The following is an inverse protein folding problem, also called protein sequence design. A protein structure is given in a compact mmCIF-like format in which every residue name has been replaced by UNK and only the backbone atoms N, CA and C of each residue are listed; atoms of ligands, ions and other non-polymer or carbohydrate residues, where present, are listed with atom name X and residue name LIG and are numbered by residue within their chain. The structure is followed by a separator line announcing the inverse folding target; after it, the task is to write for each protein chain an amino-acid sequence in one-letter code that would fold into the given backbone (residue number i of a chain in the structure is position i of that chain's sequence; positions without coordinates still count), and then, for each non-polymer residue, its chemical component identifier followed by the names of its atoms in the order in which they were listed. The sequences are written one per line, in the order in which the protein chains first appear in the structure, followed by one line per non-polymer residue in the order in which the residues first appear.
data_IF_182193442172
#
_entry.id   IF_182193442172
#
_cell.length_a   1.000
_cell.length_b   1.000
_cell.length_c   1.000
_cell.angle_alpha   90.00
_cell.angle_beta   90.00
_cell.angle_gamma   90.00
#
_symmetry.space_group_name_H-M   'P 1'
#
loop_
_entity.id
_entity.type
_entity.pdbx_description
1 polymer ?
#
# COMPACT_ATOMS: atom_id res chain seq x y z
N UNK A 1 -11.82 5.06 16.79
CA UNK A 1 -12.72 5.32 15.73
C UNK A 1 -13.79 4.42 15.66
N UNK A 2 -15.25 4.65 15.80
CA UNK A 2 -16.56 3.99 15.51
C UNK A 2 -17.23 3.81 14.51
N UNK A 3 -17.61 2.50 13.87
CA UNK A 3 -18.63 2.11 12.48
C UNK A 3 -20.32 2.75 13.60
N UNK A 4 -20.36 3.73 12.70
CA UNK A 4 -21.94 4.05 13.06
C UNK A 4 -23.37 2.72 12.34
N UNK A 5 -23.61 2.40 13.29
CA UNK A 5 -24.87 1.56 12.98
C UNK A 5 -26.39 2.17 12.50
N UNK A 6 -27.40 1.69 11.88
CA UNK A 6 -28.79 1.72 11.86
C UNK A 6 -29.10 1.56 13.38
N UNK A 7 -28.76 2.49 14.63
CA UNK A 7 -29.64 2.47 15.41
C UNK A 7 -28.26 3.49 16.48
N UNK A 8 -28.79 3.11 18.00
CA UNK A 8 -28.68 4.30 19.08
C UNK A 8 -26.95 4.43 19.33
N UNK A 9 -26.37 5.52 19.05
CA UNK A 9 -24.63 5.45 18.95
C UNK A 9 -24.03 4.61 20.18
N UNK A 10 -24.47 4.36 21.40
CA UNK A 10 -24.55 3.69 22.67
C UNK A 10 -23.97 1.79 22.07
N UNK A 11 -24.28 1.74 20.97
CA UNK A 11 -24.41 0.35 20.31
C UNK A 11 -23.50 0.12 19.13
N UNK A 12 -22.69 1.63 18.66
CA UNK A 12 -21.51 1.24 17.70
C UNK A 12 -20.35 1.02 18.01
N UNK A 13 -20.07 -0.49 17.33
CA UNK A 13 -18.49 -1.29 18.34
C UNK A 13 -17.61 0.11 18.13
N UNK A 14 -16.67 -0.08 18.95
CA UNK A 14 -15.41 0.87 19.12
C UNK A 14 -14.63 -0.06 18.61
N UNK A 15 -13.77 0.68 17.04
CA UNK A 15 -13.05 0.00 16.75
C UNK A 15 -11.38 0.15 17.13
N UNK A 16 -11.21 1.46 17.82
CA UNK A 16 -9.97 2.20 17.96
C UNK A 16 -10.24 2.59 19.24
N UNK A 17 -9.86 1.72 20.24
CA UNK A 17 -9.84 2.50 21.08
C UNK A 17 -8.56 3.17 22.01
N UNK A 18 -7.52 2.36 21.46
CA UNK A 18 -5.79 2.09 22.12
C UNK A 18 -5.26 3.70 21.41
N UNK A 19 -4.12 4.19 21.75
CA UNK A 19 -3.27 5.07 21.46
C UNK A 19 -2.02 4.62 21.66
N UNK A 20 -0.87 5.30 20.77
CA UNK A 20 0.24 5.03 20.56
C UNK A 20 0.85 6.27 20.39
N UNK A 21 1.82 6.73 21.59
CA UNK A 21 2.55 7.91 21.47
C UNK A 21 3.91 7.79 20.54
N UNK A 22 4.05 8.03 19.54
CA UNK A 22 4.53 8.15 18.10
C UNK A 22 5.73 9.46 19.21
N UNK A 23 6.61 9.32 19.72
CA UNK A 23 7.27 10.17 20.72
C UNK A 23 8.58 11.05 19.05
N UNK A 24 9.52 11.50 19.24
CA UNK A 24 10.33 12.29 18.08
C UNK A 24 11.62 10.96 18.72
N UNK A 25 10.93 9.85 19.35
CA UNK A 25 12.23 8.64 19.51
C UNK A 25 12.94 9.12 18.06
N UNK A 26 14.45 8.92 18.83
CA UNK A 26 15.66 8.29 17.60
C UNK A 26 15.51 7.81 16.83
N UNK A 27 14.39 7.74 16.18
CA UNK A 27 14.36 6.51 14.83
C UNK A 27 15.33 6.87 13.89
N UNK A 28 16.21 6.10 13.59
CA UNK A 28 17.09 5.70 12.93
C UNK A 28 16.54 5.56 11.38
N UNK A 29 16.87 6.75 10.07
CA UNK A 29 16.17 6.95 8.97
C UNK A 29 16.00 5.52 8.05
N UNK A 30 14.92 4.87 7.78
CA UNK A 30 14.78 3.60 7.28
C UNK A 30 14.78 2.53 7.80
N UNK A 31 14.93 3.01 9.93
CA UNK A 31 14.47 1.46 10.32
C UNK A 31 13.23 1.45 10.62
N UNK A 32 12.78 -0.04 10.60
CA UNK A 32 11.18 -0.83 10.75
C UNK A 32 10.91 -0.54 12.41
N UNK A 33 9.93 -0.43 12.66
CA UNK A 33 9.44 -0.54 13.61
C UNK A 33 8.27 -1.00 13.93
N UNK A 34 7.83 -2.26 15.18
CA UNK A 34 6.60 -2.61 15.01
C UNK A 34 6.22 -2.44 16.50
N UNK A 35 4.64 -1.77 16.72
CA UNK A 35 4.47 -1.68 18.36
C UNK A 35 3.00 -2.37 18.11
N UNK A 36 2.41 -2.79 19.50
CA UNK A 36 0.99 -2.66 19.89
C UNK A 36 0.22 -2.12 19.87
N UNK A 37 -0.95 -1.58 19.63
CA UNK A 37 -1.39 -0.91 20.14
C UNK A 37 -2.50 -1.52 20.82
N UNK A 38 -3.04 -1.77 21.89
CA UNK A 38 -3.28 -1.95 22.84
C UNK A 38 -4.87 -1.41 23.11
N UNK A 39 -5.90 -1.68 23.05
CA UNK A 39 -7.78 -1.50 23.61
C UNK A 39 -8.49 -2.22 24.20
N UNK A 40 -9.54 -1.83 24.43
CA UNK A 40 -10.21 -2.51 25.24
C UNK A 40 -11.34 -4.18 24.43
N UNK A 41 -11.50 -3.46 23.16
CA UNK A 41 -12.16 -4.48 21.96
C UNK A 41 -11.05 -5.03 21.20
N UNK A 42 -9.49 -5.47 21.37
CA UNK A 42 -8.84 -6.02 20.68
C UNK A 42 -7.31 -4.80 21.09
N UNK A 43 -5.89 -5.72 20.11
CA UNK A 43 -4.87 -4.97 19.74
C UNK A 43 -4.47 -5.74 18.70
N UNK A 44 -4.20 -4.30 18.21
CA UNK A 44 -3.26 -4.43 16.86
C UNK A 44 -2.44 -3.63 16.50
N UNK A 45 -1.40 -4.36 15.53
CA UNK A 45 -0.08 -4.55 15.39
C UNK A 45 -0.03 -2.95 14.32
N UNK A 46 1.29 -2.52 14.74
CA UNK A 46 1.21 -1.24 13.76
C UNK A 46 2.72 -1.41 13.52
N UNK A 47 3.29 -1.46 11.98
CA UNK A 47 4.56 -1.42 11.46
C UNK A 47 4.80 -0.16 10.76
N UNK A 48 5.93 0.57 11.05
CA UNK A 48 6.24 1.79 10.68
C UNK A 48 7.64 2.00 10.62
N UNK A 49 8.22 3.31 9.25
CA UNK A 49 9.27 3.79 9.61
C UNK A 49 9.30 5.11 9.39
N UNK A 50 10.06 6.06 9.94
CA UNK A 50 10.83 7.30 9.35
C UNK A 50 11.48 7.70 8.41
N UNK A 51 11.08 8.23 6.80
CA UNK A 51 11.73 8.67 6.26
C UNK A 51 12.19 9.56 5.95
N UNK A 52 13.20 10.10 5.65
CA UNK A 52 14.11 11.67 5.75
C UNK A 52 14.07 12.03 4.12
N UNK A 53 13.73 13.20 3.64
CA UNK A 53 13.94 13.52 2.59
C UNK A 53 12.93 12.48 1.53
N UNK A 54 12.03 12.01 2.01
CA UNK A 54 10.90 10.82 1.34
C UNK A 54 9.80 12.15 0.73
N UNK A 55 9.46 11.60 -0.52
CA UNK A 55 8.11 12.29 -1.27
C UNK A 55 7.33 11.26 -1.53
N UNK A 56 6.02 11.64 -1.42
CA UNK A 56 4.52 11.12 -1.65
C UNK A 56 4.92 10.26 -3.47
N UNK A 57 4.27 9.40 -2.93
CA UNK A 57 4.45 8.30 -4.41
C UNK A 57 2.69 7.83 -4.23
N UNK A 58 1.83 8.36 -5.11
CA UNK A 58 0.10 7.73 -5.78
C UNK A 58 0.44 6.38 -6.59
N UNK A 59 0.35 5.56 -6.35
CA UNK A 59 0.04 4.55 -6.91
C UNK A 59 -1.55 3.78 -6.85
N UNK A 60 -1.57 4.25 -8.82
CA UNK A 60 -2.96 4.11 -9.45
C UNK A 60 -2.62 2.51 -10.30
N UNK A 61 -3.65 1.79 -10.15
CA UNK A 61 -3.71 0.52 -10.37
C UNK A 61 -5.06 0.30 -11.67
N UNK A 62 -4.61 0.13 -12.64
CA UNK A 62 -6.01 -0.19 -13.85
C UNK A 62 -6.33 -1.67 -14.19
N UNK A 63 -6.89 -2.40 -14.15
CA UNK A 63 -6.95 -4.06 -14.84
C UNK A 63 -8.07 -3.64 -15.91
N UNK A 64 -7.48 -4.05 -16.82
CA UNK A 64 -8.58 -4.26 -18.35
C UNK A 64 -8.51 -5.71 -18.78
N UNK A 65 -8.84 -5.80 -20.05
CA UNK A 65 -9.34 -7.10 -20.67
C UNK A 65 -9.12 -8.43 -19.84
N UNK A 66 -9.55 -8.57 -19.12
CA UNK A 66 -9.75 -9.55 -18.07
C UNK A 66 -10.67 -10.98 -18.57
N UNK A 67 -9.83 -12.11 -18.88
CA UNK A 67 -10.40 -13.24 -19.47
C UNK A 67 -10.82 -14.27 -18.60
N UNK A 68 -10.02 -13.97 -17.23
CA UNK A 68 -11.06 -14.79 -16.22
C UNK A 68 -10.94 -14.47 -15.30
N UNK A 69 -11.68 -14.85 -14.13
CA UNK A 69 -11.56 -14.10 -12.82
C UNK A 69 -10.13 -15.15 -12.16
N UNK A 70 -9.53 -13.88 -11.03
CA UNK A 70 -8.03 -14.17 -10.74
C UNK A 70 -7.93 -13.41 -9.53
N UNK A 71 -6.51 -13.95 -8.45
CA UNK A 71 -6.49 -13.64 -7.30
C UNK A 71 -5.59 -12.52 -7.70
N UNK A 72 -5.73 -11.73 -7.28
CA UNK A 72 -4.40 -10.51 -7.18
C UNK A 72 -3.89 -10.29 -6.08
N UNK A 73 -2.71 -10.43 -5.56
CA UNK A 73 -1.67 -9.94 -4.58
C UNK A 73 -0.61 -8.52 -5.26
N UNK A 74 -1.11 -7.15 -4.17
CA UNK A 74 0.03 -6.00 -5.22
C UNK A 74 0.91 -5.83 -3.40
N UNK A 75 1.84 -6.01 -3.68
CA UNK A 75 3.02 -5.76 -2.66
C UNK A 75 3.61 -4.32 -3.01
N UNK A 76 4.27 -3.36 -1.92
CA UNK A 76 5.00 -2.39 -2.23
C UNK A 76 6.38 -2.70 -1.21
N UNK A 77 7.17 -2.34 -1.59
CA UNK A 77 8.53 -2.32 -1.11
C UNK A 77 9.43 -0.66 -1.05
N UNK A 78 9.78 -0.13 -0.25
CA UNK A 78 10.40 1.49 -0.95
C UNK A 78 11.23 1.55 0.03
N UNK A 79 12.17 3.02 -0.77
CA UNK A 79 13.13 3.22 -0.10
C UNK A 79 14.28 2.10 0.74
N UNK A 80 14.56 1.29 0.41
CA UNK A 80 15.06 -0.13 0.26
C UNK A 80 14.55 -1.08 1.90
N UNK A 81 13.57 -0.49 2.15
CA UNK A 81 13.27 -1.35 3.21
C UNK A 81 12.98 -2.80 2.65
N UNK A 82 12.92 -3.79 3.72
CA UNK A 82 12.51 -5.24 3.18
C UNK A 82 10.64 -5.89 3.97
N UNK A 83 10.66 -4.48 4.20
CA UNK A 83 8.68 -4.84 4.84
C UNK A 83 8.08 -4.16 3.98
N UNK A 84 7.04 -5.21 3.45
CA UNK A 84 6.44 -5.31 2.40
C UNK A 84 5.06 -4.71 2.85
N UNK A 85 4.78 -3.64 2.20
CA UNK A 85 3.57 -2.93 2.57
C UNK A 85 2.11 -3.36 1.57
N UNK A 86 1.27 -4.11 1.90
CA UNK A 86 -0.11 -4.60 1.01
C UNK A 86 -1.02 -3.72 0.38
N UNK A 87 -0.94 -3.27 -0.83
CA UNK A 87 -1.88 -2.26 -1.38
C UNK A 87 -3.05 -3.11 -1.73
N UNK A 88 -2.84 -4.06 -2.25
CA UNK A 88 -4.26 -4.99 -2.43
C UNK A 88 -4.10 -6.04 -2.53
N UNK A 89 -4.74 -6.90 -1.97
CA UNK A 89 -4.96 -8.05 -1.63
C UNK A 89 -6.35 -8.86 -1.77
N UNK A 90 -7.00 -9.39 -3.19
CA UNK A 90 -8.10 -9.78 -3.23
C UNK A 90 -8.69 -10.36 -4.78
N UNK A 91 -9.80 -10.85 -5.23
CA UNK A 91 -10.13 -11.21 -6.05
C UNK A 91 -10.80 -10.25 -7.49
N UNK A 92 -10.11 -10.46 -8.24
CA UNK A 92 -10.91 -9.48 -9.56
C UNK A 92 -11.56 -10.84 -10.97
N UNK A 93 -12.00 -10.01 -10.70
CA UNK A 93 -13.60 -10.97 -11.71
C UNK A 93 -14.07 -9.96 -13.31
N UNK A 94 -13.55 -8.75 -13.17
CA UNK A 94 -13.95 -7.71 -14.09
C UNK A 94 -12.87 -6.63 -14.33
N UNK A 95 -12.68 -6.20 -15.48
CA UNK A 95 -12.02 -4.66 -15.76
C UNK A 95 -12.45 -3.68 -14.66
N UNK A 96 -11.87 -3.19 -14.13
CA UNK A 96 -11.81 -1.95 -12.79
C UNK A 96 -10.24 -1.74 -12.43
N UNK A 97 -10.82 -0.02 -11.93
CA UNK A 97 -9.51 0.37 -11.49
C UNK A 97 -9.46 -0.01 -9.75
N UNK A 98 -8.30 0.07 -9.28
CA UNK A 98 -8.36 -0.18 -8.08
C UNK A 98 -8.32 1.06 -7.11
N UNK A 99 -8.53 0.85 -5.71
CA UNK A 99 -8.39 2.39 -5.09
C UNK A 99 -6.87 2.80 -5.06
N UNK A 100 -6.71 3.69 -5.07
CA UNK A 100 -5.64 4.41 -4.91
C UNK A 100 -4.95 4.32 -4.16
N UNK A 101 -3.61 4.11 -3.53
CA UNK A 101 -2.92 4.08 -2.70
C UNK A 101 -1.40 4.98 -2.94
N UNK A 102 -1.05 5.40 -1.70
CA UNK A 102 0.01 6.69 -0.99
C UNK A 102 0.66 6.09 -0.13
N UNK A 103 2.20 5.84 -0.82
CA UNK A 103 3.42 5.74 0.05
C UNK A 103 4.92 6.41 -0.38
N UNK A 104 5.31 6.81 1.20
CA UNK A 104 6.09 7.18 1.52
C UNK A 104 7.49 6.89 0.77
N UNK A 105 8.19 7.37 -0.12
CA UNK A 105 9.65 6.69 -1.18
C UNK A 105 10.58 8.12 -0.99
N UNK A 106 12.39 7.86 -0.01
CA UNK A 106 12.99 8.24 -0.13
C UNK A 106 13.68 8.79 -1.60
N UNK A 107 13.96 10.23 -2.03
CA UNK A 107 14.48 10.48 -3.06
C UNK A 107 15.72 10.10 -3.84
N UNK A 108 15.76 9.58 -5.12
CA UNK A 108 17.05 8.93 -5.06
C UNK A 108 16.92 7.47 -4.88
N UNK A 109 16.14 7.12 -4.07
CA UNK A 109 15.56 5.34 -4.01
C UNK A 109 14.59 4.69 -5.17
N UNK A 110 13.82 3.76 -4.74
CA UNK A 110 13.28 2.83 -5.75
C UNK A 110 11.56 2.56 -5.36
N UNK A 111 10.19 2.59 -6.05
CA UNK A 111 9.17 1.73 -5.32
C UNK A 111 9.69 0.88 -5.92
N UNK A 112 9.32 -0.61 -5.40
CA UNK A 112 9.20 -2.07 -5.93
C UNK A 112 7.93 -2.41 -5.78
N UNK A 113 7.33 -2.29 -6.92
CA UNK A 113 5.30 -3.13 -6.95
C UNK A 113 6.00 -4.52 -7.34
N UNK A 114 5.05 -5.49 -6.43
CA UNK A 114 5.14 -6.96 -6.69
C UNK A 114 3.70 -7.29 -6.85
N UNK A 115 3.49 -8.25 -8.35
CA UNK A 115 2.17 -8.07 -8.17
C UNK A 115 2.54 -9.60 -8.54
N UNK A 116 1.46 -10.84 -7.30
CA UNK A 116 1.27 -11.91 -7.73
C UNK A 116 0.09 -11.73 -8.25
N UNK A 117 -0.29 -12.91 -9.34
CA UNK A 117 -1.39 -13.29 -10.07
C UNK A 117 -1.65 -15.00 -10.04
N UNK A 118 -2.96 -15.31 -9.84
CA UNK A 118 -2.96 -16.72 -10.02
C UNK A 118 -4.76 -17.03 -9.44
N UNK A 119 -4.48 -18.55 -9.56
CA UNK A 119 -6.48 -18.47 -8.87
C UNK A 119 -6.07 -19.57 -8.22
N UNK A 120 -6.47 -20.20 -7.58
CA UNK A 120 -7.08 -21.25 -6.73
C UNK A 120 -6.09 -22.43 -7.00
N UNK A 121 -6.65 -22.72 -8.35
CA UNK A 121 -6.21 -24.07 -8.60
C UNK A 121 -4.81 -24.41 -9.33
N UNK A 122 -4.02 -23.16 -9.04
CA UNK A 122 -3.04 -23.18 -10.10
C UNK A 122 -1.60 -22.35 -9.53
N UNK A 123 -0.57 -22.16 -9.67
CA UNK A 123 0.82 -21.27 -9.10
C UNK A 123 0.45 -19.81 -9.30
N UNK A 124 0.42 -19.61 -8.45
CA UNK A 124 0.78 -17.74 -8.77
C UNK A 124 1.65 -17.16 -9.67
N UNK A 125 1.79 -16.32 -10.55
CA UNK A 125 2.93 -16.11 -11.16
C UNK A 125 3.24 -14.59 -10.51
N UNK A 126 4.42 -14.56 -10.57
CA UNK A 126 4.64 -13.29 -9.49
C UNK A 126 5.75 -12.03 -10.92
N UNK A 127 5.22 -11.01 -11.14
CA UNK A 127 5.63 -9.97 -11.61
C UNK A 127 6.24 -8.52 -11.18
N UNK A 128 7.34 -8.32 -11.19
CA UNK A 128 7.96 -7.04 -10.57
C UNK A 128 8.16 -5.84 -11.42
N UNK A 129 7.94 -4.74 -10.94
CA UNK A 129 7.87 -3.48 -11.50
C UNK A 129 8.44 -2.47 -10.53
N UNK A 130 9.40 -1.53 -10.79
CA UNK A 130 10.44 -0.74 -10.59
C UNK A 130 10.21 0.19 -11.03
N UNK A 131 10.54 1.35 -10.27
CA UNK A 131 10.34 2.77 -10.44
C UNK A 131 11.05 3.65 -9.63
N UNK A 132 11.74 4.61 -10.53
CA UNK A 132 12.95 5.36 -9.73
C UNK A 132 11.93 6.86 -9.30
N UNK A 133 12.54 7.09 -7.70
CA UNK A 133 11.42 7.99 -7.11
C UNK A 133 12.15 9.56 -7.38
N UNK A 134 11.70 9.91 -8.75
CA UNK A 134 11.77 11.65 -9.62
C UNK A 134 10.96 12.73 -8.49
N UNK A 135 11.53 13.90 -8.31
CA UNK A 135 11.03 14.88 -7.65
C UNK A 135 9.79 15.21 -8.37
N UNK A 136 9.15 14.92 -9.48
CA UNK A 136 7.97 14.99 -9.63
C UNK A 136 7.42 14.29 -10.85
N UNK A 137 6.25 14.41 -10.77
CA UNK A 137 5.48 13.82 -12.59
C UNK A 137 5.27 12.31 -12.59
N UNK A 138 5.37 11.19 -13.41
CA UNK A 138 4.43 10.40 -13.40
C UNK A 138 5.04 9.11 -14.00
N UNK A 139 5.26 7.81 -13.65
CA UNK A 139 5.69 6.82 -15.07
C UNK A 139 4.88 6.10 -14.59
N UNK A 140 4.58 5.45 -16.09
CA UNK A 140 3.98 4.03 -16.06
C UNK A 140 3.84 2.93 -16.88
N UNK A 141 3.17 1.90 -16.36
CA UNK A 141 3.88 0.37 -17.10
C UNK A 141 2.96 -0.71 -17.43
N UNK A 142 2.46 -1.05 -18.41
CA UNK A 142 1.50 -2.40 -18.36
C UNK A 142 2.88 -3.41 -18.13
N UNK A 143 1.34 -4.25 -17.85
CA UNK A 143 2.13 -5.98 -17.60
C UNK A 143 0.89 -6.72 -18.12
N UNK A 144 1.21 -7.87 -19.21
CA UNK A 144 0.38 -8.34 -19.49
C UNK A 144 0.65 -10.02 -18.83
N UNK A 145 -0.59 -10.44 -18.07
CA UNK A 145 -0.66 -11.80 -17.40
C UNK A 145 -1.38 -12.54 -18.32
N UNK A 146 -1.57 -14.09 -18.26
CA UNK A 146 -2.56 -14.50 -18.85
C UNK A 146 -4.24 -14.42 -18.46
N UNK A 147 -4.38 -13.72 -17.38
CA UNK A 147 -5.64 -13.25 -16.83
C UNK A 147 -5.81 -11.66 -17.30
N UNK A 148 -5.23 -11.21 -17.46
CA UNK A 148 -6.05 -9.45 -17.64
C UNK A 148 -4.69 -8.07 -17.73
N UNK A 149 -4.42 -7.59 -18.79
CA UNK A 149 -3.63 -6.57 -19.09
C UNK A 149 -4.18 -5.29 -17.73
N UNK A 150 -2.55 -5.46 -16.89
CA UNK A 150 -2.44 -4.45 -15.08
C UNK A 150 -1.59 -3.51 -16.07
N UNK A 151 -2.37 -2.18 -15.62
CA UNK A 151 -1.55 -0.93 -16.34
C UNK A 151 -1.35 -0.34 -14.88
N UNK A 152 -0.12 -0.08 -14.19
CA UNK A 152 0.13 0.71 -13.17
C UNK A 152 0.50 2.21 -13.61
N UNK A 153 0.72 3.10 -12.77
CA UNK A 153 1.27 4.50 -12.61
C UNK A 153 1.45 4.93 -11.27
N UNK A 154 2.83 5.42 -11.49
CA UNK A 154 3.15 6.19 -10.14
C UNK A 154 2.92 7.83 -10.12
N UNK A 155 3.09 8.34 -9.43
CA UNK A 155 2.60 9.88 -9.63
C UNK A 155 3.38 10.48 -8.67
N UNK A 156 4.55 11.35 -8.67
CA UNK A 156 5.18 11.66 -7.57
C UNK A 156 4.97 13.02 -6.64
N UNK A 157 4.46 13.47 -5.94
CA UNK A 157 4.44 14.51 -5.44
C UNK A 157 5.01 14.93 -4.48
N UNK A 158 5.83 16.30 -4.68
CA UNK A 158 6.58 16.74 -3.38
C UNK A 158 6.00 16.75 -2.14
N UNK A 159 6.34 16.97 -0.85
CA UNK A 159 5.56 16.96 0.25
C UNK A 159 5.60 18.51 0.25
N UNK A 160 4.60 19.41 0.52
CA UNK A 160 4.93 20.59 0.55
C UNK A 160 6.06 20.82 1.78
N UNK A 161 6.79 21.76 1.45
CA UNK A 161 8.06 22.34 2.30
C UNK A 161 7.34 22.68 3.95
N UNK A 162 7.79 22.08 4.80
CA UNK A 162 6.76 22.34 5.80
C UNK A 162 7.50 23.64 6.64
N UNK A 163 6.77 24.72 6.93
CA UNK A 163 6.72 26.07 7.59
C UNK A 163 7.81 25.65 8.92
#
# INVERSE_FOLDING_TARGET
MRIKTVGPEKHDPQLIDGVSILGNMGVRNRSVFTNRIHGNCGAVDITFSSLENAIEATVEVAISQVQSSFNLSLGCFTSGLNEEIRLFDGVIGETRSLKRSVVAVVIDSWIHLKFKVGTERSSSTERDCFFNAGNHGSSARKIKTDFALISVKVIWSPLPDGF
#
